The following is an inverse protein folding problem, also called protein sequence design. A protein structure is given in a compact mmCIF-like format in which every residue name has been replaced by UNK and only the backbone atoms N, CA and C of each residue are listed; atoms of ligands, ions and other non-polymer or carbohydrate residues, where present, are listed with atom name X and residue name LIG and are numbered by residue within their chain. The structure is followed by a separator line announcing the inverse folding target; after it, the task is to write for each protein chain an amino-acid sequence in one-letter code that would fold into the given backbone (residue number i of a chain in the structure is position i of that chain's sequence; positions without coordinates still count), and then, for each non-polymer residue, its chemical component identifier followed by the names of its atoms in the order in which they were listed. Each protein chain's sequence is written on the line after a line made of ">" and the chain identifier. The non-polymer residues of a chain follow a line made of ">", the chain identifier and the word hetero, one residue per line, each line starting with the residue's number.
data_IF_684667115726
#
_entry.id   IF_684667115726
#
_cell.length_a   1.000
_cell.length_b   1.000
_cell.length_c   1.000
_cell.angle_alpha   90.00
_cell.angle_beta   90.00
_cell.angle_gamma   90.00
#
_symmetry.space_group_name_H-M   'P 1'
#
loop_
_entity.id
_entity.type
_entity.pdbx_description
1 polymer ?
#
# COMPACT_ATOMS: atom_id res chain seq x y z
N UNK A 1 -3.12 -42.14 34.64
CA UNK A 1 -2.31 -42.11 33.12
C UNK A 1 -3.25 -41.02 32.33
N UNK A 2 -3.13 -39.94 32.48
CA UNK A 2 -3.83 -39.07 31.17
C UNK A 2 -3.26 -38.79 29.97
N UNK A 3 -3.35 -39.40 28.92
CA UNK A 3 -2.72 -38.72 27.54
C UNK A 3 -3.51 -37.64 27.17
N UNK A 4 -2.98 -36.54 28.02
CA UNK A 4 -3.12 -35.07 26.35
C UNK A 4 -3.02 -35.39 25.95
N UNK A 5 -3.81 -35.47 24.94
CA UNK A 5 -3.64 -35.05 23.32
C UNK A 5 -3.54 -33.59 23.23
N UNK A 6 -1.90 -33.21 22.58
CA UNK A 6 -1.47 -31.49 22.71
C UNK A 6 -2.39 -31.58 21.24
N UNK A 7 -3.62 -30.58 20.97
CA UNK A 7 -3.70 -29.98 20.56
C UNK A 7 -2.48 -29.40 19.54
N UNK A 8 -2.85 -29.96 18.20
CA UNK A 8 -1.72 -28.94 16.94
C UNK A 8 -1.58 -27.71 17.32
N UNK A 9 -0.73 -27.21 17.95
CA UNK A 9 -0.58 -25.20 18.30
C UNK A 9 -1.08 -24.98 16.95
N UNK A 10 -1.45 -24.39 16.85
CA UNK A 10 -1.44 -23.52 15.29
C UNK A 10 -0.52 -22.86 14.92
N UNK A 11 0.31 -22.16 13.47
CA UNK A 11 1.57 -21.04 13.89
C UNK A 11 1.73 -19.63 15.12
N UNK A 12 0.02 -19.55 14.88
CA UNK A 12 -0.05 -18.05 15.93
C UNK A 12 0.19 -18.39 17.14
N UNK A 13 0.07 -19.43 17.54
CA UNK A 13 0.25 -20.83 19.19
C UNK A 13 1.70 -20.04 19.71
N UNK A 14 2.34 -20.94 18.77
CA UNK A 14 3.92 -20.97 18.62
C UNK A 14 4.83 -19.84 19.20
N UNK A 15 3.87 -18.34 18.24
CA UNK A 15 4.59 -17.16 18.15
C UNK A 15 4.33 -16.74 20.32
N UNK A 16 2.89 -16.57 19.89
CA UNK A 16 2.64 -16.35 20.95
C UNK A 16 3.06 -16.56 22.32
N UNK A 17 3.67 -18.35 22.53
CA UNK A 17 3.90 -18.60 23.80
C UNK A 17 5.12 -18.09 23.76
N UNK A 18 6.10 -18.18 22.68
CA UNK A 18 7.30 -17.63 22.73
C UNK A 18 7.64 -16.28 22.66
N UNK A 19 6.93 -15.34 22.52
CA UNK A 19 6.48 -13.82 22.62
C UNK A 19 6.20 -13.18 23.90
N UNK A 20 5.75 -14.42 24.72
CA UNK A 20 5.39 -14.54 26.22
C UNK A 20 6.59 -14.12 26.70
N UNK A 21 7.97 -14.56 26.55
CA UNK A 21 9.25 -14.95 27.32
C UNK A 21 10.66 -14.05 26.31
N UNK A 22 10.15 -14.08 25.06
CA UNK A 22 10.92 -12.41 24.43
C UNK A 22 10.77 -12.33 23.24
N UNK A 23 11.02 -11.10 22.78
CA UNK A 23 10.85 -10.15 21.68
C UNK A 23 10.48 -11.07 20.22
N UNK A 24 11.02 -11.88 20.04
CA UNK A 24 11.80 -12.73 19.01
C UNK A 24 11.34 -14.25 18.58
N UNK A 25 10.15 -14.22 17.50
CA UNK A 25 10.23 -15.75 17.39
C UNK A 25 10.00 -15.53 15.78
N UNK A 26 11.11 -16.99 15.40
CA UNK A 26 11.37 -17.25 14.38
C UNK A 26 10.63 -18.64 14.41
N UNK A 27 10.08 -19.37 13.34
CA UNK A 27 9.35 -20.49 12.72
C UNK A 27 10.75 -21.59 12.19
N UNK A 28 11.05 -22.56 12.99
CA UNK A 28 11.78 -23.40 12.83
C UNK A 28 12.34 -23.58 11.11
N UNK A 29 10.94 -23.53 10.43
CA UNK A 29 10.55 -23.56 9.28
C UNK A 29 11.36 -22.90 7.93
N UNK A 30 11.83 -21.54 8.49
CA UNK A 30 12.64 -20.67 8.41
C UNK A 30 14.14 -21.10 8.03
N UNK A 31 14.53 -20.93 7.06
CA UNK A 31 16.04 -21.40 6.68
C UNK A 31 16.70 -20.40 8.05
N UNK A 32 17.76 -20.94 8.60
CA UNK A 32 18.82 -20.14 9.18
C UNK A 32 17.72 -19.74 10.44
N UNK A 33 16.98 -19.44 10.78
CA UNK A 33 16.39 -19.48 12.13
C UNK A 33 16.67 -19.00 13.31
N UNK A 34 17.29 -19.45 13.62
CA UNK A 34 18.41 -19.46 14.84
C UNK A 34 19.07 -17.79 14.76
N UNK A 35 19.76 -18.21 13.77
CA UNK A 35 20.64 -16.86 12.98
C UNK A 35 20.03 -15.59 13.08
N UNK A 36 19.13 -15.70 12.52
CA UNK A 36 17.88 -14.93 12.07
C UNK A 36 17.30 -14.35 13.78
N UNK A 37 16.90 -15.33 14.33
CA UNK A 37 16.59 -14.79 15.61
C UNK A 37 17.40 -14.21 16.27
N UNK A 38 18.71 -14.77 16.47
CA UNK A 38 19.79 -13.83 17.34
C UNK A 38 20.20 -12.32 16.67
N UNK A 39 20.11 -12.40 15.87
CA UNK A 39 20.53 -10.78 14.78
C UNK A 39 18.98 -10.03 15.17
N UNK A 40 17.97 -10.87 14.90
CA UNK A 40 17.01 -9.65 15.55
C UNK A 40 16.82 -9.28 16.66
N UNK A 41 16.84 -10.26 18.06
CA UNK A 41 16.93 -9.84 19.14
C UNK A 41 18.11 -8.96 19.38
N UNK A 42 19.19 -8.77 19.08
CA UNK A 42 20.16 -7.76 19.66
C UNK A 42 19.46 -6.50 18.57
N UNK A 43 18.81 -6.43 17.58
CA UNK A 43 18.01 -4.95 17.68
C UNK A 43 17.38 -4.44 17.41
N UNK A 44 15.93 -5.38 18.26
CA UNK A 44 15.17 -4.86 19.18
C UNK A 44 15.70 -4.14 20.62
N UNK A 45 16.67 -4.98 20.93
CA UNK A 45 17.16 -4.02 22.19
C UNK A 45 16.21 -4.00 23.38
N UNK A 46 15.80 -3.17 24.01
CA UNK A 46 15.25 -2.84 25.05
C UNK A 46 13.35 -2.39 24.63
N UNK A 47 13.44 -2.00 23.08
CA UNK A 47 12.18 -1.43 22.40
C UNK A 47 11.19 -2.61 22.58
N UNK A 48 9.59 -2.10 22.75
CA UNK A 48 8.55 -2.72 23.26
C UNK A 48 7.93 -3.26 21.81
N UNK A 49 9.10 -4.48 20.75
CA UNK A 49 9.12 -4.59 19.92
C UNK A 49 8.62 -6.39 19.59
N UNK A 50 7.66 -6.56 19.39
CA UNK A 50 7.38 -8.11 19.32
C UNK A 50 7.54 -8.21 17.36
N UNK A 51 8.54 -9.49 17.39
CA UNK A 51 8.68 -9.93 15.82
C UNK A 51 8.15 -11.32 15.45
N UNK A 52 7.33 -11.80 14.76
CA UNK A 52 6.99 -13.01 14.59
C UNK A 52 7.41 -13.41 12.94
N UNK A 53 8.59 -14.10 12.72
CA UNK A 53 8.82 -14.83 11.51
C UNK A 53 8.28 -16.20 11.21
N UNK A 54 7.69 -16.72 10.20
CA UNK A 54 6.81 -17.60 9.66
C UNK A 54 7.21 -18.05 8.26
N UNK A 55 7.27 -19.17 8.05
CA UNK A 55 7.17 -19.77 6.37
C UNK A 55 5.75 -19.67 5.94
N UNK A 56 6.01 -19.68 4.25
CA UNK A 56 4.57 -19.84 3.68
C UNK A 56 3.52 -20.55 4.27
N UNK A 57 4.07 -21.47 4.95
CA UNK A 57 2.76 -22.15 5.33
C UNK A 57 1.81 -21.52 6.24
N UNK A 58 2.41 -20.41 7.04
CA UNK A 58 1.38 -19.67 8.03
C UNK A 58 0.47 -18.88 7.18
N UNK A 59 0.80 -18.80 5.88
CA UNK A 59 -0.40 -18.19 5.36
C UNK A 59 -1.61 -18.86 4.63
N UNK A 60 -1.34 -19.96 5.24
CA UNK A 60 -2.49 -21.14 5.14
C UNK A 60 -3.84 -20.74 6.23
N UNK A 61 -3.62 -21.31 7.46
CA UNK A 61 -4.05 -20.21 8.74
C UNK A 61 -4.75 -18.95 9.37
N UNK A 62 -3.37 -17.84 8.56
CA UNK A 62 -4.19 -16.59 8.50
C UNK A 62 -3.27 -15.70 8.11
N UNK A 63 -3.65 -14.69 7.56
CA UNK A 63 -3.13 -13.58 6.79
C UNK A 63 -1.97 -12.83 7.85
N UNK A 64 -1.12 -12.32 7.27
CA UNK A 64 0.00 -11.10 8.01
C UNK A 64 -0.69 -9.83 9.31
N UNK A 65 -1.65 -9.64 8.21
CA UNK A 65 -2.18 -8.49 9.41
C UNK A 65 -3.09 -9.03 10.22
N UNK A 66 -3.71 -10.32 9.76
CA UNK A 66 -4.45 -11.04 11.22
C UNK A 66 -3.53 -11.65 11.94
N UNK A 67 -2.43 -12.33 11.74
CA UNK A 67 -1.59 -12.44 12.90
C UNK A 67 -0.87 -11.68 13.23
N UNK A 68 -0.67 -9.80 12.88
CA UNK A 68 -0.52 -8.59 13.79
C UNK A 68 -1.41 -8.39 14.13
N UNK A 69 -3.38 -8.73 13.91
CA UNK A 69 -3.64 -8.19 14.94
C UNK A 69 -3.77 -9.15 16.65
N UNK A 70 -4.22 -10.97 16.04
CA UNK A 70 -4.04 -11.64 17.18
C UNK A 70 -2.78 -11.65 17.92
N UNK A 71 -1.21 -11.07 17.86
CA UNK A 71 -0.45 -11.25 18.61
C UNK A 71 -0.55 -9.90 19.14
N UNK A 72 -0.83 -8.64 18.51
CA UNK A 72 -1.22 -7.77 19.54
C UNK A 72 -2.08 -7.96 20.52
N UNK A 73 -3.61 -8.86 20.27
CA UNK A 73 -4.13 -8.71 21.52
C UNK A 73 -3.68 -9.51 22.64
N UNK A 74 -2.76 -10.35 22.04
CA UNK A 74 -2.20 -11.77 23.03
C UNK A 74 -1.05 -11.63 23.63
N UNK A 75 -0.42 -10.04 23.18
CA UNK A 75 0.79 -9.93 23.98
C UNK A 75 0.84 -8.46 24.18
N UNK A 76 1.97 -8.12 24.86
CA UNK A 76 2.00 -6.80 25.71
C UNK A 76 2.98 -5.82 25.28
N UNK A 77 3.42 -6.20 23.54
CA UNK A 77 4.06 -5.44 22.90
C UNK A 77 3.29 -3.96 22.21
N UNK A 78 4.21 -2.75 22.47
CA UNK A 78 3.36 -1.72 21.25
C UNK A 78 3.38 -1.78 20.16
N UNK A 79 4.74 -2.48 19.77
CA UNK A 79 4.68 -2.68 18.36
C UNK A 79 4.73 -3.98 17.86
N UNK A 80 4.17 -4.55 17.01
CA UNK A 80 4.35 -6.00 16.61
C UNK A 80 4.72 -6.08 14.75
N UNK A 81 5.42 -6.91 14.26
CA UNK A 81 5.98 -7.14 12.84
C UNK A 81 6.28 -8.57 12.93
N UNK A 82 5.35 -8.66 11.93
CA UNK A 82 5.28 -10.12 11.43
C UNK A 82 5.66 -10.34 9.85
N UNK A 83 6.44 -11.17 9.40
CA UNK A 83 6.72 -11.94 8.71
C UNK A 83 6.32 -13.54 7.88
N UNK A 84 5.51 -13.10 6.71
CA UNK A 84 5.38 -14.42 6.32
C UNK A 84 5.88 -15.27 4.84
N UNK A 85 6.44 -15.55 4.83
CA UNK A 85 7.37 -15.75 3.63
C UNK A 85 7.99 -14.54 3.40
N UNK A 86 8.19 -14.07 2.51
CA UNK A 86 8.87 -12.76 2.00
C UNK A 86 7.90 -11.57 2.24
N UNK A 87 6.72 -12.14 3.00
CA UNK A 87 5.87 -10.84 3.16
C UNK A 87 5.86 -9.87 4.12
N UNK A 88 5.84 -8.93 4.67
CA UNK A 88 6.13 -8.16 5.53
C UNK A 88 4.39 -7.56 6.22
N UNK A 89 4.02 -7.64 7.32
CA UNK A 89 3.16 -7.13 8.09
C UNK A 89 3.26 -5.97 9.35
N UNK A 90 3.12 -5.14 9.84
CA UNK A 90 3.24 -4.43 10.87
C UNK A 90 2.29 -3.68 11.55
N UNK A 91 1.76 -3.55 12.74
CA UNK A 91 0.91 -2.85 13.27
C UNK A 91 1.45 -1.89 14.61
N UNK A 92 0.87 -0.88 15.21
CA UNK A 92 1.94 -0.55 16.74
C UNK A 92 0.73 0.21 17.18
N UNK A 93 0.53 0.71 18.66
CA UNK A 93 -0.13 1.55 19.48
C UNK A 93 0.01 2.57 19.66
N UNK A 94 1.84 2.86 19.13
CA UNK A 94 2.63 3.77 19.51
C UNK A 94 2.85 4.79 18.44
N UNK A 95 2.61 4.38 17.37
CA UNK A 95 2.92 5.72 16.09
C UNK A 95 1.86 5.63 15.69
N UNK A 96 1.41 6.90 14.74
CA UNK A 96 0.53 6.74 14.00
C UNK A 96 -0.19 5.86 13.12
N UNK A 97 -1.72 6.02 13.53
CA UNK A 97 -2.55 4.81 12.39
C UNK A 97 -1.92 4.81 11.19
N UNK A 98 -1.35 3.25 10.90
CA UNK A 98 -0.80 2.61 9.38
C UNK A 98 0.67 2.83 9.62
N UNK A 99 1.23 3.45 10.47
CA UNK A 99 2.77 4.43 10.24
C UNK A 99 3.55 2.77 10.20
N UNK A 100 3.51 2.05 10.96
CA UNK A 100 4.18 0.79 11.01
C UNK A 100 4.00 -0.58 9.69
N UNK A 101 2.97 -0.22 9.15
CA UNK A 101 2.31 -0.92 7.95
C UNK A 101 3.21 -0.05 6.70
N UNK A 102 3.08 1.51 6.93
CA UNK A 102 3.74 1.71 5.82
C UNK A 102 5.38 1.46 5.81
N UNK A 103 6.17 1.88 7.03
CA UNK A 103 7.64 1.16 7.41
C UNK A 103 7.33 -0.55 6.96
N UNK A 104 7.01 -1.21 6.97
CA UNK A 104 7.14 -2.31 6.69
C UNK A 104 7.28 -2.75 4.81
N UNK A 105 6.39 -1.91 4.55
CA UNK A 105 6.32 -1.98 3.32
C UNK A 105 7.37 -1.28 2.32
N UNK A 106 7.34 0.01 2.65
CA UNK A 106 8.30 0.62 2.24
C UNK A 106 9.71 -0.26 2.48
N UNK A 107 9.79 -0.88 3.48
CA UNK A 107 11.51 -1.79 3.40
C UNK A 107 11.40 -2.61 2.47
N UNK A 108 10.36 -3.87 2.77
CA UNK A 108 10.03 -4.92 1.71
C UNK A 108 10.10 -4.40 0.09
N UNK A 109 9.73 -3.00 -0.07
CA UNK A 109 9.97 -2.72 -1.32
C UNK A 109 10.87 -1.95 -1.56
N UNK A 110 12.16 -1.84 -0.84
CA UNK A 110 13.49 -1.76 -1.19
C UNK A 110 14.13 -2.85 -2.04
N UNK A 111 13.35 -4.45 -2.17
CA UNK A 111 14.12 -5.44 -2.86
C UNK A 111 15.42 -5.83 -2.27
N UNK A 112 15.83 -5.79 -0.82
CA UNK A 112 16.57 -6.27 -0.76
C UNK A 112 15.89 -8.27 -0.01
N UNK A 113 16.80 -8.92 0.51
CA UNK A 113 16.24 -10.25 1.49
C UNK A 113 15.07 -9.61 2.64
N UNK A 114 14.75 -10.87 2.71
CA UNK A 114 13.87 -11.11 4.43
C UNK A 114 14.26 -10.34 5.21
N UNK A 115 15.95 -10.76 5.46
CA UNK A 115 16.53 -9.91 6.60
C UNK A 115 17.21 -8.70 6.37
N UNK A 116 17.11 -8.33 5.54
CA UNK A 116 17.55 -6.55 4.84
C UNK A 116 16.14 -6.22 5.03
N UNK A 117 15.26 -6.29 4.95
CA UNK A 117 13.85 -5.75 4.88
C UNK A 117 13.16 -5.41 6.22
N UNK A 118 13.26 -6.90 7.03
CA UNK A 118 12.66 -7.04 8.68
C UNK A 118 14.16 -5.97 9.45
N UNK A 119 15.07 -5.76 8.86
CA UNK A 119 16.66 -5.02 9.64
C UNK A 119 15.81 -3.47 9.50
N UNK A 120 15.78 -3.41 8.30
CA UNK A 120 15.46 -2.01 7.74
C UNK A 120 13.94 -1.35 8.79
N UNK A 121 12.74 -2.37 9.22
CA UNK A 121 11.73 -1.93 9.29
C UNK A 121 11.65 -2.10 10.71
N UNK A 122 12.48 -2.65 11.17
CA UNK A 122 13.17 -2.38 12.72
C UNK A 122 13.62 -1.64 13.32
N UNK A 123 14.72 -1.26 12.55
CA UNK A 123 15.22 0.19 13.06
C UNK A 123 14.75 1.33 12.61
N UNK A 124 14.13 1.59 11.96
CA UNK A 124 13.09 3.33 11.22
C UNK A 124 11.91 2.80 12.78
N UNK A 125 10.89 1.53 12.62
CA UNK A 125 10.31 1.88 13.79
C UNK A 125 10.90 2.40 14.91
N UNK A 126 12.18 1.62 15.44
CA UNK A 126 12.83 1.80 16.62
C UNK A 126 13.24 3.60 16.61
N UNK A 127 13.85 4.17 15.85
CA UNK A 127 14.41 5.44 15.31
C UNK A 127 12.85 6.49 15.32
N UNK A 128 11.45 5.90 15.01
CA UNK A 128 10.04 6.86 15.01
C UNK A 128 9.56 6.67 16.41
N UNK A 129 10.00 5.06 17.06
CA UNK A 129 9.23 5.12 18.44
C UNK A 129 9.88 5.46 19.98
N UNK A 130 11.16 6.59 19.49
CA UNK A 130 12.36 6.86 20.35
C UNK A 130 11.31 8.30 20.76
N UNK A 131 11.24 8.67 22.44
CA UNK A 131 10.63 9.78 22.76
C UNK A 131 11.68 11.14 22.34
N UNK A 132 10.78 11.74 21.57
CA UNK A 132 11.42 13.18 21.73
C UNK A 132 12.54 13.85 22.83
N UNK A 133 13.84 14.24 22.18
CA UNK A 133 14.25 14.55 23.06
C UNK A 133 13.41 15.46 24.01
N UNK A 134 13.27 15.49 25.53
CA UNK A 134 12.56 16.41 26.59
C UNK A 134 13.68 17.64 26.61
N UNK A 135 12.55 18.65 25.90
CA UNK A 135 13.12 19.95 26.13
C UNK A 135 12.91 20.22 27.47
N UNK A 136 13.96 20.42 27.94
CA UNK A 136 14.49 20.80 29.32
C UNK A 136 13.90 22.42 29.10
N UNK A 137 12.67 22.55 29.76
CA UNK A 137 11.97 23.94 30.04
C UNK A 137 12.74 24.18 31.05
N UNK A 138 13.78 25.46 30.40
CA UNK A 138 14.97 26.21 31.52
C UNK A 138 14.67 27.46 31.29
N UNK A 139 13.57 27.85 32.45
CA UNK A 139 13.50 29.44 32.53
C UNK A 139 15.24 30.14 32.82
N UNK A 140 15.15 31.37 32.13
CA UNK A 140 16.99 32.04 32.63
C UNK A 140 17.41 31.70 34.06
N UNK A 141 18.29 30.78 33.87
CA UNK A 141 19.26 30.52 35.33
C UNK A 141 19.76 29.53 34.78
N UNK A 142 21.18 29.95 33.71
CA UNK A 142 22.19 28.53 33.82
C UNK A 142 23.00 28.76 32.46
N UNK A 143 24.28 29.05 32.73
CA UNK A 143 25.51 28.37 31.13
C UNK A 143 25.49 27.17 31.20
N UNK A 144 25.02 26.34 29.95
CA UNK A 144 25.60 25.24 29.27
C UNK A 144 26.09 25.67 27.79
N UNK A 145 27.72 25.02 27.89
CA UNK A 145 28.41 24.76 26.83
C UNK A 145 28.48 23.32 26.61
N UNK A 146 28.02 23.19 25.11
CA UNK A 146 28.80 22.24 23.90
C UNK A 146 28.90 21.38 24.17
N UNK A 147 28.06 20.23 22.77
CA UNK A 147 29.67 19.30 22.50
C UNK A 147 28.63 19.13 21.07
N UNK A 148 28.37 19.27 20.10
CA UNK A 148 29.49 18.89 18.87
C UNK A 148 29.94 17.77 18.69
N UNK A 149 29.26 17.16 17.33
CA UNK A 149 29.84 17.01 15.98
C UNK A 149 30.59 15.55 15.88
N UNK A 150 29.83 14.40 15.40
CA UNK A 150 30.46 13.37 14.25
C UNK A 150 29.26 12.85 13.38
N UNK A 151 29.93 12.84 11.99
CA UNK A 151 30.51 13.14 11.16
C UNK A 151 30.25 13.14 9.96
N UNK A 152 30.34 14.22 8.99
CA UNK A 152 30.17 14.43 7.10
C UNK A 152 30.96 13.60 6.62
N UNK A 153 30.21 12.70 5.74
CA UNK A 153 30.74 12.08 4.44
C UNK A 153 30.02 11.25 3.78
N UNK A 154 29.83 11.67 2.07
CA UNK A 154 28.60 11.11 1.37
C UNK A 154 27.96 12.17 1.02
N UNK A 155 27.87 13.21 0.19
CA UNK A 155 26.92 14.16 0.09
C UNK A 155 27.28 14.03 -1.42
N UNK A 156 28.50 13.86 -2.01
CA UNK A 156 28.33 13.61 -3.67
C UNK A 156 28.30 12.60 -4.50
N UNK A 157 28.59 11.17 -3.90
CA UNK A 157 28.48 10.18 -4.46
C UNK A 157 26.83 9.16 -4.58
N UNK A 158 26.13 9.90 -4.02
CA UNK A 158 24.89 9.43 -3.68
C UNK A 158 23.82 9.87 -5.58
N UNK A 159 23.53 11.24 -5.25
CA UNK A 159 23.21 11.69 -6.28
C UNK A 159 23.37 10.99 -8.08
N UNK A 160 24.77 10.65 -8.07
CA UNK A 160 25.43 9.88 -9.37
C UNK A 160 24.95 8.46 -9.32
N UNK A 161 24.64 7.67 -8.32
CA UNK A 161 24.64 6.47 -8.38
C UNK A 161 23.44 6.17 -8.08
N UNK A 162 22.26 7.31 -7.57
CA UNK A 162 20.75 6.74 -7.91
C UNK A 162 20.49 7.35 -9.23
N UNK A 163 21.07 8.19 -10.10
CA UNK A 163 20.54 8.14 -11.49
C UNK A 163 21.04 7.06 -12.15
N UNK A 164 22.62 6.43 -12.15
CA UNK A 164 23.10 4.98 -12.79
C UNK A 164 22.34 3.89 -12.93
N UNK A 165 21.42 3.83 -11.75
CA UNK A 165 20.71 2.92 -11.01
C UNK A 165 19.18 2.71 -11.56
N UNK A 166 18.87 4.06 -11.57
CA UNK A 166 17.47 4.28 -12.42
C UNK A 166 17.14 4.17 -13.85
N UNK A 167 18.68 4.05 -14.42
CA UNK A 167 19.09 4.33 -16.12
C UNK A 167 19.54 2.55 -16.09
N UNK A 168 19.70 1.75 -15.04
CA UNK A 168 19.91 0.36 -15.20
C UNK A 168 18.81 -0.10 -15.11
N UNK A 169 17.70 0.45 -13.97
CA UNK A 169 16.75 0.03 -13.47
C UNK A 169 15.49 0.29 -14.38
N UNK A 170 15.43 1.20 -15.71
CA UNK A 170 14.56 1.12 -16.48
C UNK A 170 14.71 0.27 -18.14
N UNK A 171 16.08 -0.14 -17.96
CA UNK A 171 16.36 -1.44 -18.72
C UNK A 171 16.15 -2.71 -18.23
N UNK A 172 16.29 -2.90 -16.86
CA UNK A 172 16.05 -4.38 -16.38
C UNK A 172 14.91 -4.66 -15.62
N UNK A 173 13.90 -3.50 -15.40
CA UNK A 173 12.19 -3.58 -16.08
C UNK A 173 11.96 -3.93 -16.77
N UNK A 174 12.55 -4.03 -17.84
CA UNK A 174 11.59 -4.37 -19.14
C UNK A 174 11.94 -5.80 -19.21
N UNK A 175 12.58 -7.04 -18.33
CA UNK A 175 13.42 -7.82 -18.48
C UNK A 175 12.41 -9.12 -17.78
N UNK A 176 11.68 -8.23 -16.73
CA UNK A 176 11.35 -9.42 -15.67
C UNK A 176 9.34 -9.13 -15.50
N UNK A 177 9.05 -8.43 -16.36
CA UNK A 177 7.48 -8.19 -16.62
C UNK A 177 7.22 -9.51 -17.71
N UNK A 178 6.95 -10.85 -17.53
CA UNK A 178 7.21 -11.54 -18.42
C UNK A 178 6.07 -11.95 -18.49
N UNK A 179 5.01 -11.70 -18.44
CA UNK A 179 3.77 -11.47 -18.96
C UNK A 179 2.57 -10.10 -18.68
N UNK A 180 2.64 -9.42 -19.50
CA UNK A 180 1.92 -7.74 -20.33
C UNK A 180 0.85 -8.09 -20.01
N UNK A 181 0.62 -7.18 -18.79
CA UNK A 181 -0.92 -6.71 -18.56
C UNK A 181 -1.77 -6.80 -19.86
N UNK A 182 -2.46 -7.09 -19.98
CA UNK A 182 -3.49 -7.52 -21.37
C UNK A 182 -3.40 -5.75 -21.82
N UNK A 183 -3.95 -5.55 -22.70
CA UNK A 183 -3.72 -4.35 -23.60
C UNK A 183 -5.13 -3.31 -23.48
N UNK A 184 -6.33 -4.01 -22.84
CA UNK A 184 -7.46 -3.82 -22.46
C UNK A 184 -7.07 -3.06 -20.91
N UNK A 185 -6.10 -3.47 -20.03
CA UNK A 185 -6.28 -2.79 -18.83
C UNK A 185 -4.92 -1.96 -18.83
N UNK A 186 -3.98 -2.65 -19.70
CA UNK A 186 -2.63 -1.43 -19.69
C UNK A 186 -2.94 0.11 -19.54
N UNK A 187 -3.39 0.25 -20.78
CA UNK A 187 -3.68 1.82 -21.01
C UNK A 187 -4.13 2.52 -19.77
N UNK A 188 -5.76 1.79 -19.36
CA UNK A 188 -5.87 2.85 -18.07
C UNK A 188 -4.74 2.79 -16.88
N UNK A 189 -3.95 1.26 -16.43
CA UNK A 189 -3.03 1.28 -15.70
C UNK A 189 -2.22 2.43 -15.47
N UNK A 190 -2.02 2.38 -17.37
CA UNK A 190 -0.15 3.94 -17.39
C UNK A 190 -0.98 5.19 -17.36
N UNK A 191 -1.96 5.34 -17.25
CA UNK A 191 -2.98 6.66 -17.21
C UNK A 191 -2.87 6.88 -15.70
N UNK A 192 -3.43 5.95 -14.82
CA UNK A 192 -3.32 5.81 -13.48
C UNK A 192 -2.22 6.01 -12.71
N UNK A 193 -0.93 5.22 -13.54
CA UNK A 193 0.45 5.56 -12.80
C UNK A 193 0.68 7.04 -13.01
N UNK A 194 -0.03 7.81 -14.51
CA UNK A 194 0.55 8.71 -14.78
C UNK A 194 -0.01 10.02 -13.71
N UNK A 195 -1.39 9.51 -13.10
CA UNK A 195 -1.78 10.65 -12.30
C UNK A 195 -1.61 10.16 -11.03
N UNK A 196 -1.41 9.47 -10.25
CA UNK A 196 -0.65 8.82 -9.16
C UNK A 196 0.45 10.48 -9.07
N UNK A 197 1.61 10.78 -10.34
CA UNK A 197 2.16 11.53 -9.66
C UNK A 197 2.06 13.17 -9.79
N UNK A 198 0.56 13.47 -10.56
CA UNK A 198 0.21 14.53 -10.36
C UNK A 198 -0.43 14.63 -8.93
N UNK A 199 -1.09 13.77 -8.66
CA UNK A 199 -1.77 13.85 -7.09
C UNK A 199 -0.80 14.01 -6.00
N UNK A 200 0.49 13.50 -6.23
CA UNK A 200 1.41 13.47 -5.45
C UNK A 200 2.14 14.80 -5.52
N UNK A 201 2.00 15.55 -6.31
CA UNK A 201 2.78 16.81 -6.59
C UNK A 201 1.72 17.50 -6.20
N UNK A 202 0.11 17.77 -6.18
CA UNK A 202 -0.63 18.59 -5.82
C UNK A 202 -0.58 18.42 -4.20
N UNK A 203 -0.53 17.37 -3.79
CA UNK A 203 -0.11 16.36 -2.26
C UNK A 203 1.05 17.48 -1.51
N UNK A 204 2.27 17.38 -2.09
CA UNK A 204 3.47 17.92 -1.67
C UNK A 204 3.03 20.08 -1.65
N UNK A 205 2.42 20.12 -2.27
CA UNK A 205 1.90 21.62 -1.97
C UNK A 205 1.38 21.79 -0.81
N UNK A 206 0.71 20.57 -0.14
CA UNK A 206 -0.22 20.67 1.05
C UNK A 206 -2.19 20.31 0.96
N UNK A 207 -2.02 19.71 -0.21
CA UNK A 207 -3.71 19.19 -0.57
C UNK A 207 -3.60 17.83 0.36
N UNK A 208 -4.04 17.03 1.27
CA UNK A 208 -4.09 16.23 2.04
C UNK A 208 -4.78 14.86 0.85
N UNK A 209 -6.15 15.26 0.92
CA UNK A 209 -6.58 14.68 -0.02
C UNK A 209 -5.89 14.15 -1.24
N UNK A 210 -5.24 15.26 -1.99
CA UNK A 210 -4.32 14.53 -3.17
C UNK A 210 -3.47 13.54 -2.84
N UNK A 211 -2.62 14.03 -1.71
CA UNK A 211 -1.50 12.74 -1.18
C UNK A 211 -2.17 11.53 -0.82
N UNK A 212 -3.28 11.24 -0.33
CA UNK A 212 -3.99 10.37 -0.02
C UNK A 212 -4.57 9.45 -1.18
N UNK A 213 -4.99 10.15 -2.54
CA UNK A 213 -5.70 9.47 -4.02
C UNK A 213 -4.49 9.57 -4.50
N UNK A 214 -2.93 9.44 -4.57
CA UNK A 214 -1.92 9.29 -5.33
C UNK A 214 -1.62 7.67 -4.40
N UNK A 215 -1.86 7.85 -3.09
CA UNK A 215 -1.37 6.86 -2.70
C UNK A 215 -2.59 5.03 -2.81
N UNK A 216 -3.66 5.53 -3.11
CA UNK A 216 -4.59 4.74 -3.24
C UNK A 216 -4.29 4.27 -4.97
N UNK A 217 -4.21 5.14 -5.64
CA UNK A 217 -3.75 4.83 -6.88
C UNK A 217 -2.75 4.32 -7.28
N UNK A 218 -1.08 3.96 -6.57
CA UNK A 218 0.01 3.17 -6.93
C UNK A 218 -0.74 1.87 -6.19
N UNK A 219 -1.44 1.83 -4.90
CA UNK A 219 -2.02 0.48 -4.63
C UNK A 219 -3.02 0.17 -5.16
N UNK A 220 -3.69 0.33 -6.37
CA UNK A 220 -4.71 0.15 -7.38
C UNK A 220 -3.60 -0.56 -8.38
N UNK A 221 -2.40 0.14 -9.20
CA UNK A 221 -1.99 -0.48 -10.26
C UNK A 221 -0.99 -1.39 -10.03
N UNK A 222 -0.47 -1.69 -8.56
CA UNK A 222 0.61 -2.33 -8.43
C UNK A 222 -0.53 -3.80 -8.04
N UNK A 223 -1.54 -4.14 -7.35
CA UNK A 223 -2.60 -4.63 -7.10
C UNK A 223 -3.47 -5.40 -8.50
N UNK A 224 -3.88 -4.59 -9.41
CA UNK A 224 -4.00 -4.96 -10.75
C UNK A 224 -3.01 -5.62 -11.41
N UNK A 225 -1.96 -5.10 -11.55
CA UNK A 225 -0.66 -5.98 -12.37
C UNK A 225 -0.19 -7.16 -10.92
N UNK A 226 -0.49 -7.35 -10.24
CA UNK A 226 -0.36 -8.93 -8.94
C UNK A 226 -1.30 -9.64 -9.50
N UNK A 227 -2.54 -9.06 -9.68
CA UNK A 227 -4.04 -10.11 -10.16
C UNK A 227 -3.58 -10.84 -11.33
N UNK A 228 -3.23 -10.12 -12.68
CA UNK A 228 -3.14 -10.94 -13.99
C UNK A 228 -1.43 -11.38 -13.74
N UNK A 229 -0.85 -11.15 -13.20
CA UNK A 229 0.33 -11.97 -12.93
C UNK A 229 -0.32 -13.23 -12.16
N UNK A 230 -0.96 -13.47 -11.41
CA UNK A 230 -1.23 -14.83 -10.56
C UNK A 230 -2.43 -15.41 -11.62
N UNK A 231 -3.40 -14.76 -12.35
CA UNK A 231 -3.96 -15.41 -13.13
C UNK A 231 -3.50 -16.09 -14.39
N UNK A 232 -2.22 -15.66 -14.89
CA UNK A 232 -1.28 -16.01 -15.69
C UNK A 232 -0.71 -17.35 -15.73
N UNK A 233 -0.28 -17.25 -14.06
CA UNK A 233 0.60 -18.30 -13.32
C UNK A 233 -0.33 -19.61 -13.27
N UNK A 234 -1.46 -19.48 -12.60
CA UNK A 234 -1.94 -20.81 -12.26
C UNK A 234 -2.95 -21.05 -13.48
N UNK A 235 -3.02 -20.55 -15.18
CA UNK A 235 -3.56 -21.02 -16.20
C UNK A 235 -4.55 -21.16 -16.29
N UNK A 236 -5.70 -19.98 -15.00
CA UNK A 236 -6.95 -19.95 -15.21
C UNK A 236 -7.56 -19.05 -16.65
N UNK A 237 -7.33 -19.49 -18.17
CA UNK A 237 -7.92 -18.26 -19.03
C UNK A 237 -9.07 -18.01 -19.12
N UNK A 238 -10.52 -18.88 -18.61
CA UNK A 238 -11.67 -18.20 -18.68
C UNK A 238 -11.65 -17.06 -17.45
N UNK A 239 -11.05 -17.37 -15.96
CA UNK A 239 -10.94 -16.17 -15.32
C UNK A 239 -10.37 -14.66 -15.73
N UNK A 240 -8.70 -14.61 -16.46
CA UNK A 240 -8.02 -13.91 -17.02
C UNK A 240 -8.96 -13.22 -18.19
N UNK A 241 -9.87 -13.89 -19.11
CA UNK A 241 -10.35 -13.28 -19.98
C UNK A 241 -11.22 -12.46 -19.35
N UNK A 242 -12.15 -13.11 -18.21
CA UNK A 242 -13.76 -12.21 -17.62
C UNK A 242 -12.76 -11.29 -16.48
N UNK A 243 -11.21 -10.51 -15.90
CA UNK A 243 -10.82 -10.25 -14.92
C UNK A 243 -10.28 -9.08 -16.18
N UNK A 244 -10.01 -9.00 -17.20
CA UNK A 244 -9.40 -8.43 -18.52
C UNK A 244 -10.46 -7.26 -19.10
N UNK A 245 -11.89 -8.05 -19.13
CA UNK A 245 -12.73 -7.39 -19.46
C UNK A 245 -13.70 -6.54 -18.16
N UNK A 246 -13.60 -6.56 -16.90
CA UNK A 246 -14.33 -6.35 -16.27
C UNK A 246 -13.28 -4.68 -15.17
N UNK A 247 -12.23 -5.17 -15.42
CA UNK A 247 -10.66 -4.13 -14.64
C UNK A 247 -10.84 -3.48 -15.88
N UNK A 248 -10.50 -3.58 -17.19
CA UNK A 248 -10.35 -2.80 -18.34
C UNK A 248 -11.25 -1.36 -18.29
N UNK A 249 -12.82 -2.14 -17.84
CA UNK A 249 -13.31 -1.06 -17.52
C UNK A 249 -13.58 -0.63 -16.44
N UNK A 250 -13.56 -0.94 -15.39
CA UNK A 250 -13.57 -0.36 -13.88
C UNK A 250 -12.45 0.64 -14.12
N UNK A 251 -10.89 0.67 -14.31
CA UNK A 251 -9.72 1.35 -14.40
C UNK A 251 -10.02 2.35 -15.65
N UNK A 252 -10.64 2.15 -16.61
CA UNK A 252 -10.87 2.60 -17.32
C UNK A 252 -12.12 4.36 -16.53
N UNK A 253 -12.74 3.62 -16.68
CA UNK A 253 -13.95 4.62 -15.16
C UNK A 253 -12.92 5.36 -14.61
N UNK A 254 -12.23 5.14 -13.74
CA UNK A 254 -11.70 5.20 -12.90
C UNK A 254 -10.39 6.28 -12.76
N UNK A 255 -9.92 5.84 -14.16
CA UNK A 255 -9.18 7.04 -14.83
C UNK A 255 -9.32 8.10 -15.32
N UNK A 256 -10.83 8.31 -15.56
CA UNK A 256 -11.32 9.23 -16.26
C UNK A 256 -12.07 9.96 -15.46
N UNK A 257 -12.32 9.86 -13.82
CA UNK A 257 -12.91 10.37 -12.90
C UNK A 257 -11.97 10.76 -12.11
N UNK A 258 -10.52 10.55 -11.90
CA UNK A 258 -9.29 10.83 -11.41
C UNK A 258 -8.43 11.51 -11.97
N UNK A 259 -9.08 12.04 -13.47
CA UNK A 259 -8.20 12.88 -14.47
C UNK A 259 -8.31 14.49 -13.97
N UNK A 260 -7.40 15.12 -14.97
CA UNK A 260 -7.30 16.52 -14.54
C UNK A 260 -8.59 17.36 -15.03
N UNK A 261 -9.75 16.86 -15.63
CA UNK A 261 -11.07 17.49 -15.85
C UNK A 261 -11.90 17.09 -14.97
N UNK A 262 -11.81 16.28 -13.98
CA UNK A 262 -12.86 15.93 -12.95
C UNK A 262 -12.47 16.21 -11.77
N UNK A 263 -11.81 15.07 -10.73
CA UNK A 263 -11.35 14.76 -9.62
C UNK A 263 -10.06 16.17 -9.06
N UNK A 264 -9.13 15.99 -10.21
CA UNK A 264 -8.05 16.90 -9.46
C UNK A 264 -8.49 18.50 -10.10
N UNK A 265 -9.56 18.98 -11.05
CA UNK A 265 -9.83 19.60 -11.29
C UNK A 265 -10.72 20.64 -9.87
N UNK A 266 -11.34 19.55 -9.53
CA UNK A 266 -11.88 19.84 -8.12
C UNK A 266 -11.16 20.21 -6.86
N UNK A 267 -10.42 19.60 -6.63
CA UNK A 267 -9.20 19.60 -5.86
C UNK A 267 -8.57 21.14 -6.07
N UNK A 268 -8.46 21.48 -7.52
CA UNK A 268 -7.49 22.44 -7.31
C UNK A 268 -8.47 23.84 -7.40
N UNK A 269 -9.65 23.45 -8.28
CA UNK A 269 -10.63 25.37 -8.24
C UNK A 269 -12.18 24.35 -7.79
N UNK A 270 -11.70 24.25 -6.39
CA UNK A 270 -13.34 23.63 -5.87
C UNK A 270 -14.90 24.90 -6.20
N UNK A 271 -14.33 25.74 -6.31
CA UNK A 271 -15.44 26.72 -6.45
C UNK A 271 -16.28 27.05 -7.80
N UNK A 272 -15.19 26.52 -8.65
CA UNK A 272 -15.95 26.23 -10.34
C UNK A 272 -17.01 24.95 -10.11
N UNK A 273 -16.98 23.71 -9.25
CA UNK A 273 -18.09 22.93 -8.80
C UNK A 273 -18.94 22.77 -8.35
N UNK A 274 -20.42 23.01 -8.64
CA UNK A 274 -21.28 22.50 -7.44
C UNK A 274 -21.09 21.24 -6.50
N UNK A 275 -21.47 21.48 -5.45
CA UNK A 275 -21.50 20.11 -4.32
C UNK A 275 -20.16 19.79 -4.33
N UNK A 276 -18.76 20.19 -4.40
CA UNK A 276 -16.90 19.64 -4.76
C UNK A 276 -16.52 19.09 -3.48
N UNK A 277 -17.41 18.97 -2.24
CA UNK A 277 -17.38 18.03 -1.39
C UNK A 277 -17.81 16.26 -1.36
N UNK A 278 -18.90 16.29 -1.69
CA UNK A 278 -19.76 15.30 -2.58
C UNK A 278 -18.95 14.66 -3.05
N UNK A 279 -18.74 15.54 -4.53
CA UNK A 279 -17.99 14.61 -5.40
C UNK A 279 -16.40 14.08 -5.02
N UNK A 280 -15.79 14.86 -4.45
CA UNK A 280 -14.70 14.62 -3.84
C UNK A 280 -15.00 12.67 -2.88
N UNK A 281 -15.76 13.01 -2.25
CA UNK A 281 -16.76 11.47 -1.28
C UNK A 281 -17.11 10.51 -2.44
N UNK A 282 -17.61 10.81 -3.47
CA UNK A 282 -18.20 9.76 -4.57
C UNK A 282 -17.54 9.09 -5.10
N UNK A 283 -16.10 9.86 -5.49
CA UNK A 283 -14.68 9.28 -6.05
C UNK A 283 -14.11 8.52 -5.30
N UNK A 284 -13.88 8.75 -4.28
CA UNK A 284 -13.27 7.93 -3.18
C UNK A 284 -13.62 7.17 -2.97
N UNK A 285 -15.13 7.09 -2.42
CA UNK A 285 -15.84 6.22 -2.36
C UNK A 285 -15.94 5.08 -3.16
N UNK A 286 -15.46 5.57 -4.60
CA UNK A 286 -15.31 4.22 -5.95
C UNK A 286 -13.62 3.74 -5.87
N UNK A 287 -13.01 4.32 -5.63
CA UNK A 287 -11.39 4.12 -5.29
C UNK A 287 -11.15 3.05 -4.70
N UNK A 288 -12.43 2.96 -3.39
CA UNK A 288 -11.78 2.27 -2.22
C UNK A 288 -12.56 1.16 -2.47
N UNK A 289 -13.69 0.83 -3.26
CA UNK A 289 -14.52 -0.25 -3.64
C UNK A 289 -13.56 -0.76 -4.07
N UNK A 290 -13.08 -0.25 -5.50
CA UNK A 290 -11.94 -0.68 -6.82
C UNK A 290 -11.33 -1.58 -6.26
N UNK A 291 -10.64 -1.31 -5.09
CA UNK A 291 -9.73 -1.10 -3.96
C UNK A 291 -9.51 -2.70 -3.54
N UNK A 292 -10.82 -2.48 -2.80
CA UNK A 292 -10.99 -3.54 -2.34
C UNK A 292 -11.62 -4.84 -2.75
N UNK A 293 -12.31 -4.79 -4.04
CA UNK A 293 -12.65 -5.67 -5.21
C UNK A 293 -10.82 -6.49 -5.80
N UNK A 294 -9.91 -5.33 -5.73
CA UNK A 294 -8.73 -6.47 -5.95
C UNK A 294 -8.44 -7.01 -5.38
N UNK A 295 -7.86 -6.36 -4.06
CA UNK A 295 -7.62 -7.31 -2.98
C UNK A 295 -8.39 -8.71 -2.71
N UNK A 296 -9.49 -8.64 -2.92
CA UNK A 296 -10.39 -9.49 -2.56
C UNK A 296 -10.41 -10.85 -3.88
N UNK A 297 -10.49 -10.22 -4.85
CA UNK A 297 -9.97 -11.27 -5.93
C UNK A 297 -8.76 -11.58 -5.89
N UNK A 298 -7.51 -10.63 -5.68
CA UNK A 298 -6.23 -11.84 -5.84
C UNK A 298 -6.31 -13.08 -4.17
N UNK A 299 -7.06 -12.32 -3.35
CA UNK A 299 -7.28 -13.64 -2.20
C UNK A 299 -8.28 -14.73 -3.17
N UNK A 300 -9.16 -14.91 -3.73
CA UNK A 300 -9.91 -15.83 -4.39
C UNK A 300 -8.95 -16.80 -5.30
N UNK A 301 -7.74 -16.14 -6.09
CA UNK A 301 -7.59 -16.47 -7.34
C UNK A 301 -6.23 -17.37 -6.05
N UNK A 302 -5.86 -16.80 -5.33
CA UNK A 302 -5.25 -17.34 -4.32
C UNK A 302 -5.61 -18.74 -3.47
N UNK A 303 -6.74 -18.62 -3.25
CA UNK A 303 -7.97 -19.62 -2.42
C UNK A 303 -8.29 -20.73 -3.53
N UNK A 304 -8.18 -20.71 -5.08
CA UNK A 304 -8.40 -21.91 -5.92
C UNK A 304 -9.94 -21.23 -6.53
N UNK A 305 -10.37 -20.23 -6.03
CA UNK A 305 -12.21 -20.24 -5.90
C UNK A 305 -12.08 -19.17 -7.61
N UNK A 306 -13.06 -18.80 -8.20
CA UNK A 306 -14.25 -18.22 -8.90
C UNK A 306 -13.89 -16.73 -8.67
N UNK A 307 -13.68 -16.01 -9.43
CA UNK A 307 -13.58 -14.43 -9.32
C UNK A 307 -15.03 -13.91 -9.08
N UNK A 308 -15.02 -13.11 -8.57
CA UNK A 308 -16.60 -12.42 -7.80
C UNK A 308 -16.46 -10.74 -8.12
N UNK A 309 -17.32 -10.28 -9.12
CA UNK A 309 -17.19 -9.15 -9.37
C UNK A 309 -18.28 -8.19 -8.82
N UNK A 310 -18.82 -7.77 -7.62
CA UNK A 310 -19.44 -6.77 -7.03
C UNK A 310 -19.45 -5.97 -6.82
N UNK A 311 -18.67 -4.74 -7.76
CA UNK A 311 -18.50 -3.20 -7.43
C UNK A 311 -18.89 -3.08 -9.00
N UNK A 312 -19.95 -2.54 -9.52
CA UNK A 312 -20.20 -1.62 -10.40
C UNK A 312 -20.26 -0.30 -10.22
N UNK A 313 -19.17 0.88 -11.69
CA UNK A 313 -19.06 2.12 -11.47
C UNK A 313 -20.14 2.60 -12.25
N UNK A 314 -21.09 2.26 -12.38
CA UNK A 314 -22.06 2.66 -13.29
C UNK A 314 -22.64 4.05 -13.02
N UNK A 315 -22.91 3.98 -11.48
CA UNK A 315 -22.87 5.57 -10.88
C UNK A 315 -22.19 7.05 -11.16
N UNK A 316 -20.89 6.46 -11.19
CA UNK A 316 -19.95 6.77 -11.55
C UNK A 316 -19.86 7.86 -13.14
N UNK A 317 -20.56 6.85 -13.99
CA UNK A 317 -20.87 7.03 -14.98
C UNK A 317 -21.83 8.16 -15.27
N UNK A 318 -23.18 8.27 -14.33
CA UNK A 318 -24.53 8.79 -14.72
C UNK A 318 -24.57 10.12 -14.71
N UNK A 319 -23.43 10.47 -14.05
CA UNK A 319 -23.42 12.29 -14.04
C UNK A 319 -22.46 12.90 -14.94
N UNK A 320 -21.68 12.07 -15.61
CA UNK A 320 -20.57 12.45 -16.84
C UNK A 320 -21.63 12.44 -17.82
N UNK A 321 -22.43 11.38 -18.25
CA UNK A 321 -23.24 11.44 -19.41
C UNK A 321 -24.70 12.32 -19.19
N UNK A 322 -25.24 12.78 -17.77
CA UNK A 322 -25.80 14.20 -17.80
C UNK A 322 -25.27 15.33 -18.38
N UNK A 323 -23.84 15.53 -17.85
CA UNK A 323 -23.18 16.84 -17.96
C UNK A 323 -23.01 16.68 -20.04
N UNK A 324 -22.67 15.41 -20.36
CA UNK A 324 -22.19 15.06 -21.89
C UNK A 324 -23.47 15.84 -23.11
N UNK A 325 -24.87 15.23 -22.10
CA UNK A 325 -26.33 15.39 -22.40
C UNK A 325 -26.66 16.76 -22.22
N UNK A 326 -26.68 17.21 -21.29
CA UNK A 326 -26.81 18.69 -21.42
C UNK A 326 -25.63 19.85 -22.00
N UNK A 327 -24.52 19.06 -22.49
CA UNK A 327 -23.79 20.08 -23.71
C UNK A 327 -24.29 19.72 -25.12
N UNK A 328 -24.64 19.05 -24.79
CA UNK A 328 -25.49 18.14 -26.14
C UNK A 328 -27.14 18.87 -26.50
N UNK A 329 -27.47 19.15 -25.47
CA UNK A 329 -28.84 19.21 -25.77
C UNK A 329 -28.73 21.50 -25.66
N UNK A 330 -27.84 22.14 -24.75
CA UNK A 330 -27.26 23.26 -24.75
C UNK A 330 -26.76 23.42 -26.43
N UNK A 331 -26.19 23.11 -26.97
CA UNK A 331 -25.63 23.54 -28.43
C UNK A 331 -26.89 22.97 -29.67
N UNK A 332 -28.02 22.40 -28.93
CA UNK A 332 -29.34 22.02 -29.78
C UNK A 332 -30.11 22.89 -29.51
N UNK A 333 -30.29 23.55 -28.35
CA UNK A 333 -31.19 24.93 -28.47
C UNK A 333 -30.05 26.14 -29.10
N UNK A 334 -28.98 26.88 -28.97
CA UNK A 334 -28.27 27.35 -29.49
C UNK A 334 -28.37 27.23 -31.01
N UNK A 335 -28.57 25.81 -31.57
CA UNK A 335 -28.81 26.04 -33.11
C UNK A 335 -30.50 25.96 -33.41
N UNK A 336 -31.46 25.48 -32.49
CA UNK A 336 -32.67 26.23 -32.99
C UNK A 336 -32.97 27.87 -32.81
N UNK A 337 -32.07 28.92 -32.64
CA UNK A 337 -32.70 30.09 -32.61
C UNK A 337 -32.23 30.86 -34.31
N UNK A 338 -33.20 30.24 -35.39
CA UNK A 338 -32.85 30.67 -36.55
C UNK A 338 -33.56 32.05 -36.81
N UNK A 339 -32.89 32.94 -37.34
CA UNK A 339 -33.68 34.16 -37.57
C UNK A 339 -33.76 34.11 -39.49
N UNK A 340 -35.25 34.23 -39.50
CA UNK A 340 -35.66 33.73 -41.15
C UNK A 340 -34.80 35.15 -41.74
N UNK A 341 -34.24 35.52 -42.35
CA UNK A 341 -33.41 36.15 -43.39
C UNK A 341 -34.94 36.63 -43.94
N UNK A 342 -35.67 38.24 -44.33
CA UNK A 342 -36.20 39.09 -44.51
C UNK A 342 -35.40 39.18 -46.34
#
# INVERSE_FOLDING_TARGET
>A
MHVQLAGSAGYVDDAVDALSSGSVYVSREVDGSTALADQLQAQVGDASIGIAVFSDNAALEASGPDIVSELADRTGFDTIIVAVGDDLSAGSRVLESGEAMRIANQAESAGGTLEESLSQTVQTIVQESAPAPAETGGGAGGVVIALAIAAAVVVAGVIAAIAAVRARRARTRRSQTGQELPDSVRGPVDALRALSGEYAALGGAGNQTAAETAREIDAITANAAQLFARLAEKGAEDQFQLAEIEYGDKLGKLSAALDRRYLLDILVNPHLWDDPDERVVEVRDAVDAVSEQLVDNIKQVNARRGLHFQVSLDTLSGRRKELRDWDREFRRADGAGELPSA
#
